data_IF_055223080297
#
_entry.id   IF_055223080297
#
_cell.length_a   1.000
_cell.length_b   1.000
_cell.length_c   1.000
_cell.angle_alpha   90.00
_cell.angle_beta   90.00
_cell.angle_gamma   90.00
#
_symmetry.space_group_name_H-M   'P 1'
#
loop_
_entity.id
_entity.type
_entity.pdbx_description
1 polymer ?
#
# COMPACT_ATOMS: atom_id res chain seq x y z
N UNK A 1 3.19 -2.03 -10.68
CA UNK A 1 2.56 -3.09 -9.69
C UNK A 1 3.82 -4.12 -10.27
N UNK A 2 3.82 -5.14 -9.12
CA UNK A 2 4.90 -6.40 -9.61
C UNK A 2 3.85 -7.13 -9.71
N UNK A 3 3.19 -8.12 -10.62
CA UNK A 3 2.50 -8.64 -10.98
C UNK A 3 3.21 -10.03 -10.18
N UNK A 4 4.32 -10.91 -10.27
CA UNK A 4 4.72 -11.08 -9.45
C UNK A 4 4.17 -11.38 -8.01
N UNK A 5 4.49 -10.51 -7.23
CA UNK A 5 3.98 -10.17 -5.95
C UNK A 5 2.77 -10.58 -6.07
N UNK A 6 1.84 -10.10 -7.05
CA UNK A 6 0.17 -10.49 -7.11
C UNK A 6 -0.25 -11.71 -6.61
N UNK A 7 1.07 -12.49 -8.12
CA UNK A 7 0.98 -13.52 -8.51
C UNK A 7 1.03 -14.69 -7.32
N UNK A 8 1.89 -14.70 -6.57
CA UNK A 8 2.22 -15.51 -5.50
C UNK A 8 1.46 -15.10 -3.92
N UNK A 9 0.91 -13.77 -3.77
CA UNK A 9 -0.13 -13.48 -2.64
C UNK A 9 -1.29 -14.13 -3.13
N UNK A 10 -2.14 -14.56 -4.16
CA UNK A 10 -2.90 -15.13 -4.35
C UNK A 10 -2.72 -16.71 -4.56
N UNK A 11 -1.11 -16.95 -4.86
CA UNK A 11 -1.63 -18.71 -4.33
C UNK A 11 -1.11 -18.75 -2.67
N UNK A 12 -0.73 -18.22 -1.89
CA UNK A 12 -0.83 -17.84 -0.81
C UNK A 12 -2.44 -17.93 -0.53
N UNK A 13 -2.89 -17.20 -1.09
CA UNK A 13 -4.67 -17.07 -0.07
C UNK A 13 -5.46 -18.08 -0.52
N UNK A 14 -4.99 -18.96 -1.62
CA UNK A 14 -5.82 -19.89 -2.04
C UNK A 14 -5.39 -20.88 -1.02
N UNK A 15 -4.95 -21.26 -0.09
CA UNK A 15 -4.72 -22.51 0.29
C UNK A 15 -6.05 -22.21 1.87
N UNK A 16 -6.13 -20.75 1.78
CA UNK A 16 -7.49 -20.56 3.05
C UNK A 16 -8.76 -21.05 2.19
N UNK A 17 -8.88 -20.89 1.25
CA UNK A 17 -10.13 -21.35 0.65
C UNK A 17 -9.76 -21.33 -1.12
N UNK A 18 -10.11 -22.18 -1.44
CA UNK A 18 -9.90 -22.39 -2.94
C UNK A 18 -10.74 -21.74 -3.70
N UNK A 19 -11.96 -21.79 -2.91
CA UNK A 19 -13.38 -21.33 -3.85
C UNK A 19 -13.50 -19.48 -4.02
N UNK A 20 -13.11 -18.67 -2.93
CA UNK A 20 -12.85 -17.24 -3.32
C UNK A 20 -11.91 -16.93 -4.01
N UNK A 21 -12.05 -15.60 -4.73
CA UNK A 21 -10.90 -15.14 -5.23
C UNK A 21 -10.76 -14.04 -4.43
N UNK A 22 -9.02 -13.89 -4.72
CA UNK A 22 -8.39 -13.01 -3.43
C UNK A 22 -7.80 -12.02 -4.58
N UNK A 23 -7.91 -11.43 -5.50
CA UNK A 23 -7.29 -11.32 -6.33
C UNK A 23 -7.41 -9.69 -6.20
N UNK A 24 -8.55 -8.88 -5.07
CA UNK A 24 -8.40 -7.73 -4.65
C UNK A 24 -7.93 -7.40 -3.67
N UNK A 25 -8.05 -8.27 -2.58
CA UNK A 25 -6.96 -8.24 -1.92
C UNK A 25 -5.37 -8.43 -2.18
N UNK A 26 -5.03 -8.95 -2.93
CA UNK A 26 -3.80 -9.43 -3.33
C UNK A 26 -3.37 -7.99 -3.87
N UNK A 27 -3.70 -7.32 -4.58
CA UNK A 27 -3.97 -6.08 -5.16
C UNK A 27 -3.89 -5.21 -4.08
N UNK A 28 -4.45 -4.57 -3.20
CA UNK A 28 -4.92 -3.91 -1.99
C UNK A 28 -3.40 -4.21 -1.54
N UNK A 29 -2.88 -5.28 -0.94
CA UNK A 29 -1.33 -5.45 -0.47
C UNK A 29 -0.79 -4.73 -0.78
N UNK A 30 -0.65 -5.46 -2.56
CA UNK A 30 0.82 -4.90 -2.98
C UNK A 30 0.63 -3.70 -3.38
N UNK A 31 -0.36 -3.00 -3.74
CA UNK A 31 -0.50 -1.18 -3.33
C UNK A 31 0.13 -0.38 -2.27
N UNK A 32 -0.68 -1.35 -1.15
CA UNK A 32 -0.02 -0.54 0.50
C UNK A 32 1.21 -0.52 0.18
N UNK A 33 2.46 -1.81 -0.29
CA UNK A 33 3.86 -2.21 -0.15
C UNK A 33 4.52 -1.03 -1.04
N UNK A 34 3.88 -1.05 -2.41
CA UNK A 34 4.54 0.03 -3.29
C UNK A 34 4.37 1.61 -2.91
N UNK A 35 3.13 2.12 -1.83
CA UNK A 35 2.79 3.19 -1.59
C UNK A 35 3.77 3.10 -0.38
N UNK A 36 4.26 2.29 0.53
CA UNK A 36 4.94 2.75 2.28
C UNK A 36 5.93 2.99 1.27
N UNK A 37 6.75 2.12 0.08
CA UNK A 37 8.28 2.05 -0.68
C UNK A 37 8.24 3.72 -0.96
N UNK A 38 7.49 4.38 -1.58
CA UNK A 38 7.04 5.58 -2.12
C UNK A 38 7.32 6.29 -0.63
N UNK A 39 6.46 6.36 -0.02
CA UNK A 39 6.57 6.98 1.42
C UNK A 39 7.99 7.39 2.31
N UNK A 40 8.49 6.02 2.19
CA UNK A 40 9.99 5.99 2.72
C UNK A 40 11.11 6.96 1.88
N UNK A 41 10.70 6.62 0.58
CA UNK A 41 11.71 7.76 -0.47
C UNK A 41 11.35 9.07 -0.24
N UNK A 42 10.11 9.41 0.37
CA UNK A 42 9.61 10.32 0.01
C UNK A 42 10.37 11.02 1.81
N UNK A 43 9.99 10.69 2.65
CA UNK A 43 10.64 11.18 4.25
C UNK A 43 12.10 11.34 4.18
N UNK A 44 12.88 10.04 3.21
CA UNK A 44 14.49 10.38 3.53
C UNK A 44 14.99 11.24 2.42
N UNK A 45 14.28 11.76 1.36
CA UNK A 45 14.81 12.71 0.49
C UNK A 45 14.64 13.80 1.49
N UNK A 46 13.54 13.99 1.88
CA UNK A 46 13.24 15.23 2.79
C UNK A 46 14.35 15.56 4.00
N UNK A 47 14.32 14.35 4.92
CA UNK A 47 15.67 14.56 5.81
C UNK A 47 17.28 14.54 5.15
N UNK A 48 17.30 14.05 4.03
CA UNK A 48 18.86 14.04 3.58
C UNK A 48 19.18 15.07 2.44
N UNK A 49 17.59 16.17 2.17
CA UNK A 49 18.14 17.18 1.45
C UNK A 49 18.45 18.09 1.87
N UNK A 50 18.86 19.37 1.22
CA UNK A 50 18.75 20.88 1.75
C UNK A 50 17.76 21.82 1.23
N UNK A 51 16.87 21.72 2.01
CA UNK A 51 15.66 22.22 1.12
C UNK A 51 15.58 23.41 1.66
N UNK A 52 14.81 24.51 0.55
CA UNK A 52 13.92 25.62 1.34
C UNK A 52 12.99 25.37 2.00
N UNK A 53 12.38 26.50 2.22
CA UNK A 53 11.09 26.05 2.54
C UNK A 53 9.73 26.43 2.08
N UNK A 54 9.78 26.27 0.77
CA UNK A 54 9.18 26.45 -0.47
C UNK A 54 8.84 24.85 -1.01
N UNK A 55 10.17 24.38 -1.00
CA UNK A 55 10.39 22.97 -1.20
C UNK A 55 9.86 21.70 -0.24
N UNK A 56 10.07 22.29 0.81
CA UNK A 56 9.71 21.63 2.03
C UNK A 56 8.48 21.47 1.95
N UNK A 57 7.71 22.39 1.94
CA UNK A 57 6.35 22.63 1.73
C UNK A 57 5.94 21.64 0.83
N UNK A 58 6.13 21.68 -0.49
CA UNK A 58 5.91 20.73 -1.41
C UNK A 58 5.79 19.20 -1.35
N UNK A 59 7.01 18.83 -0.56
CA UNK A 59 7.42 17.64 0.12
C UNK A 59 6.36 17.11 1.27
N UNK A 60 6.02 18.05 1.73
CA UNK A 60 4.99 17.47 2.70
C UNK A 60 3.63 17.24 2.29
N UNK A 61 3.16 18.03 1.17
CA UNK A 61 2.02 17.83 0.84
C UNK A 61 2.28 16.22 -0.21
N UNK A 62 3.47 16.20 -0.99
CA UNK A 62 3.08 14.87 -0.93
C UNK A 62 3.60 13.56 -0.25
N UNK A 63 3.97 14.18 1.07
CA UNK A 63 3.95 12.75 1.66
C UNK A 63 2.55 12.60 2.48
N UNK A 64 1.78 14.34 2.43
CA UNK A 64 0.19 14.01 3.02
C UNK A 64 -0.69 13.00 1.60
N UNK A 65 -0.03 13.22 0.32
CA UNK A 65 -1.17 12.41 -0.53
C UNK A 65 -0.92 11.39 -0.45
N UNK A 66 0.43 10.82 -0.41
CA UNK A 66 0.69 9.31 -0.46
C UNK A 66 0.30 8.46 0.90
N UNK A 67 -0.01 9.31 2.20
CA UNK A 67 -0.69 8.90 3.18
C UNK A 67 -2.24 8.64 3.30
N UNK A 68 -2.90 9.58 2.34
CA UNK A 68 -4.48 9.40 1.80
C UNK A 68 -4.52 8.52 1.05
N UNK A 69 -3.37 8.22 -0.04
CA UNK A 69 -3.79 6.73 -0.81
C UNK A 69 -3.62 5.45 -0.58
N UNK A 70 -2.68 5.37 0.95
CA UNK A 70 -2.48 4.40 2.07
C UNK A 70 -3.52 4.45 2.50
N UNK A 71 -3.97 5.12 3.16
CA UNK A 71 -5.04 4.93 4.02
C UNK A 71 -6.61 4.05 2.93
N UNK A 72 -6.72 4.85 2.01
CA UNK A 72 -8.11 4.51 1.40
C UNK A 72 -7.54 2.51 0.79
N UNK A 73 -6.53 2.35 0.57
CA UNK A 73 -6.41 1.08 0.76
C UNK A 73 -6.22 -0.06 1.66
N UNK A 74 -5.79 0.81 2.96
CA UNK A 74 -5.58 0.01 4.24
C UNK A 74 -7.32 -0.13 4.52
N UNK A 75 -8.35 1.09 4.39
CA UNK A 75 -9.76 1.02 4.88
C UNK A 75 -10.09 -0.79 3.95
N UNK A 76 -10.10 -0.48 2.72
CA UNK A 76 -10.53 -1.37 1.71
C UNK A 76 -9.93 -3.01 2.43
N UNK A 77 -8.49 -3.14 2.45
CA UNK A 77 -7.56 -4.26 3.11
C UNK A 77 -8.33 -4.63 4.53
N UNK A 78 -8.40 -3.48 5.20
CA UNK A 78 -8.99 -4.12 6.45
C UNK A 78 -10.58 -4.60 6.44
N UNK A 79 -10.98 -4.29 5.64
CA UNK A 79 -12.63 -4.80 5.28
C UNK A 79 -12.43 -6.52 4.65
N UNK A 80 -11.95 -6.24 3.97
CA UNK A 80 -11.81 -7.59 3.10
C UNK A 80 -11.12 -8.79 4.38
N UNK A 81 -10.28 -8.15 5.09
CA UNK A 81 -9.21 -9.37 6.08
C UNK A 81 -10.57 -9.71 7.08
N UNK A 82 -12.09 -8.91 7.15
CA UNK A 82 -12.23 -9.12 8.22
C UNK A 82 -13.40 -10.22 7.53
N UNK A 83 -13.80 -10.01 6.32
CA UNK A 83 -14.87 -10.77 5.66
C UNK A 83 -14.07 -12.38 5.42
N UNK A 84 -12.97 -12.40 5.26
CA UNK A 84 -11.89 -13.78 5.36
C UNK A 84 -11.98 -14.45 6.60
N UNK A 85 -11.58 -13.68 7.40
CA UNK A 85 -11.31 -14.08 9.02
C UNK A 85 -12.66 -14.48 9.47
N UNK A 86 -13.89 -14.06 9.39
CA UNK A 86 -15.13 -14.10 10.19
C UNK A 86 -15.84 -15.25 9.47
N UNK A 87 -14.97 -15.67 8.55
CA UNK A 87 -15.97 -16.72 7.55
C UNK A 87 -15.76 -18.46 7.83
#
# INVERSE_FOLDING_TARGET
MNPTIVDALIKKLSLLNSNKEYVELAVDLNDIYESSNKLDRLITDTLSSSLDQEKLIEQLIEIEVELDHINWHYKNLKKELKQLLNT
#
